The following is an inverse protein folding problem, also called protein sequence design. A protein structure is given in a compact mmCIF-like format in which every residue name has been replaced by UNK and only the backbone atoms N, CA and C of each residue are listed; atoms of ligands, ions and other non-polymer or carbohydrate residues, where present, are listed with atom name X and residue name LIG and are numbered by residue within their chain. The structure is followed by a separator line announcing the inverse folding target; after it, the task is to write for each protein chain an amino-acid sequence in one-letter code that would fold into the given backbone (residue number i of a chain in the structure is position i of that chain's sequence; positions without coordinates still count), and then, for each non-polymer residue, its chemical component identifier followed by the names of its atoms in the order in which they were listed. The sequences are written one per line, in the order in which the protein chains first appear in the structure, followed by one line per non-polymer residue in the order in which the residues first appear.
data_IF_902571144365
#
_entry.id   IF_902571144365
#
_cell.length_a   1.000
_cell.length_b   1.000
_cell.length_c   1.000
_cell.angle_alpha   90.00
_cell.angle_beta   90.00
_cell.angle_gamma   90.00
#
_symmetry.space_group_name_H-M   'P 1'
#
loop_
_entity.id
_entity.type
_entity.pdbx_description
1 polymer ?
#
# COMPACT_ATOMS: atom_id res chain seq x y z
N UNK A 1 4.77 -2.17 23.66
CA UNK A 1 6.15 -2.90 23.67
C UNK A 1 6.28 -2.69 22.13
N UNK A 2 7.15 -2.04 21.50
CA UNK A 2 7.75 -2.16 20.43
C UNK A 2 8.47 -3.49 20.02
N UNK A 3 8.95 -3.92 20.70
CA UNK A 3 10.27 -5.43 20.33
C UNK A 3 9.27 -6.46 20.69
N UNK A 4 8.00 -6.68 20.90
CA UNK A 4 7.36 -7.71 20.49
C UNK A 4 6.85 -7.81 19.04
N UNK A 5 6.71 -6.48 18.83
CA UNK A 5 6.16 -6.41 17.65
C UNK A 5 6.88 -6.42 16.43
N UNK A 6 8.51 -5.83 16.64
CA UNK A 6 9.30 -6.11 15.97
C UNK A 6 10.03 -7.51 15.75
N UNK A 7 9.75 -8.35 16.62
CA UNK A 7 9.87 -9.91 16.33
C UNK A 7 8.56 -10.44 15.77
N UNK A 8 7.48 -9.77 15.84
CA UNK A 8 6.02 -10.82 15.33
C UNK A 8 6.58 -9.77 13.89
N UNK A 9 7.31 -9.04 13.21
CA UNK A 9 7.53 -8.70 11.59
C UNK A 9 8.40 -9.63 11.63
N UNK A 10 9.34 -9.82 12.24
CA UNK A 10 10.55 -10.68 11.76
C UNK A 10 9.91 -12.35 11.78
N UNK A 11 9.44 -12.53 11.90
CA UNK A 11 8.61 -14.00 11.86
C UNK A 11 7.06 -13.71 10.96
N UNK A 12 7.41 -12.98 9.55
CA UNK A 12 5.95 -12.60 9.10
C UNK A 12 4.96 -12.43 9.81
N UNK A 13 4.23 -12.29 11.12
CA UNK A 13 3.28 -12.30 12.40
C UNK A 13 2.74 -10.38 11.77
N UNK A 14 1.99 -9.92 10.43
CA UNK A 14 1.70 -8.70 10.60
C UNK A 14 0.26 -8.81 11.19
N UNK A 15 -0.21 -7.37 12.19
CA UNK A 15 -1.19 -7.40 13.20
C UNK A 15 -1.95 -6.65 12.13
N UNK A 16 -3.53 -6.82 12.12
CA UNK A 16 -4.67 -5.53 11.89
C UNK A 16 -4.65 -4.19 12.44
N UNK A 17 -4.58 -3.43 11.72
CA UNK A 17 -4.80 -2.18 13.07
C UNK A 17 -3.29 -1.18 13.14
N UNK A 18 -1.96 -1.99 12.65
CA UNK A 18 -0.84 -1.32 12.60
C UNK A 18 -0.49 -0.80 11.29
N UNK A 19 -0.08 0.47 11.29
CA UNK A 19 0.90 0.73 10.06
C UNK A 19 2.27 -0.25 10.39
N UNK A 20 2.75 -0.40 8.65
CA UNK A 20 3.53 -1.11 8.24
C UNK A 20 4.49 -0.31 6.72
N UNK A 21 5.49 0.06 7.03
CA UNK A 21 6.57 -0.12 5.68
C UNK A 21 7.34 -1.29 5.00
N UNK A 22 6.81 -1.61 3.77
CA UNK A 22 7.40 -2.76 3.10
C UNK A 22 7.88 -1.96 1.52
N UNK A 23 8.87 -3.36 1.17
CA UNK A 23 8.97 -2.89 0.33
C UNK A 23 7.83 -2.82 -1.42
N UNK A 24 7.84 -2.03 -1.95
CA UNK A 24 7.00 -1.95 -3.16
C UNK A 24 6.40 -2.87 -4.06
N UNK A 25 8.00 -3.25 -4.28
CA UNK A 25 7.84 -4.84 -5.02
C UNK A 25 7.26 -6.11 -4.44
N UNK A 26 7.49 -5.95 -3.40
CA UNK A 26 6.69 -7.57 -2.37
C UNK A 26 5.20 -7.60 -2.83
N UNK A 27 4.98 -6.14 -2.86
CA UNK A 27 2.84 -6.22 -3.29
C UNK A 27 2.79 -7.28 -4.68
N UNK A 28 2.24 -7.68 -4.30
CA UNK A 28 1.44 -8.60 -5.14
C UNK A 28 0.16 -8.03 -6.00
N UNK A 29 0.13 -7.93 -7.01
CA UNK A 29 -1.17 -6.87 -7.67
C UNK A 29 -1.95 -8.31 -8.50
N UNK A 30 -3.23 -8.32 -7.97
CA UNK A 30 -4.04 -9.11 -8.66
C UNK A 30 -4.31 -8.63 -10.01
N UNK A 31 -4.62 -9.55 -11.16
CA UNK A 31 -4.85 -9.14 -12.12
C UNK A 31 -5.99 -8.54 -12.69
N UNK A 32 -7.25 -8.44 -11.41
CA UNK A 32 -8.35 -7.74 -11.69
C UNK A 32 -7.90 -6.58 -11.90
N UNK A 33 -6.91 -5.98 -11.05
CA UNK A 33 -6.45 -4.83 -10.85
C UNK A 33 -5.60 -4.30 -12.53
N UNK A 34 -5.01 -4.33 -12.92
CA UNK A 34 -4.49 -4.65 -14.09
C UNK A 34 -5.65 -4.59 -15.51
N UNK A 35 -6.68 -5.03 -15.26
CA UNK A 35 -7.33 -4.97 -16.31
C UNK A 35 -8.59 -3.78 -15.80
N UNK A 36 -8.46 -3.25 -15.02
CA UNK A 36 -9.41 -1.82 -14.49
C UNK A 36 -8.74 -0.39 -14.73
N UNK A 37 -9.07 0.47 -15.40
CA UNK A 37 -8.46 1.84 -15.38
C UNK A 37 -9.02 2.61 -13.86
N UNK A 38 -8.27 3.39 -13.51
CA UNK A 38 -8.87 4.09 -12.42
C UNK A 38 -9.61 4.89 -13.25
N UNK A 39 -10.55 5.41 -13.06
CA UNK A 39 -11.41 7.25 -13.67
C UNK A 39 -10.50 7.94 -13.79
N UNK A 40 -10.51 9.23 -15.00
CA UNK A 40 -9.20 9.59 -15.25
C UNK A 40 -9.23 10.87 -13.75
N UNK A 41 -10.76 11.22 -13.54
CA UNK A 41 -10.94 12.54 -12.73
C UNK A 41 -10.71 12.30 -10.89
N UNK A 42 -11.08 10.90 -10.57
CA UNK A 42 -10.17 10.29 -9.45
C UNK A 42 -9.21 10.03 -9.38
N UNK A 43 -8.15 9.99 -10.94
CA UNK A 43 -6.77 9.73 -11.03
C UNK A 43 -6.26 10.73 -10.61
N UNK A 44 -6.67 11.78 -10.70
CA UNK A 44 -6.37 13.22 -11.12
C UNK A 44 -6.33 13.75 -9.81
N UNK A 45 -7.55 13.76 -8.96
CA UNK A 45 -7.62 13.71 -7.52
C UNK A 45 -6.39 13.86 -6.40
N UNK A 46 -6.48 12.15 -6.78
CA UNK A 46 -5.35 11.35 -5.73
C UNK A 46 -3.47 11.48 -6.17
N UNK A 47 -3.80 12.13 -7.14
CA UNK A 47 -2.30 12.19 -7.79
C UNK A 47 -1.66 13.97 -7.40
N UNK A 48 -2.80 14.93 -7.19
CA UNK A 48 -2.95 16.44 -7.05
C UNK A 48 -2.74 16.17 -5.25
N UNK A 49 -3.40 15.38 -4.21
CA UNK A 49 -3.27 15.07 -3.27
C UNK A 49 -1.58 14.55 -2.77
N UNK A 50 -1.13 13.70 -3.45
CA UNK A 50 0.14 13.59 -3.08
C UNK A 50 0.83 14.60 -3.66
N UNK A 51 0.84 15.18 -4.55
CA UNK A 51 1.85 16.18 -4.69
C UNK A 51 1.56 17.19 -3.93
N UNK A 52 0.17 17.81 -3.64
CA UNK A 52 0.53 18.83 -2.15
C UNK A 52 0.92 18.50 -0.91
N UNK A 53 0.57 17.28 -0.48
CA UNK A 53 0.57 16.59 0.99
C UNK A 53 2.04 15.99 1.44
N UNK A 54 1.98 15.05 0.24
CA UNK A 54 3.03 14.08 0.36
C UNK A 54 2.64 12.68 0.73
N UNK A 55 0.92 12.67 1.19
CA UNK A 55 0.60 11.55 1.45
C UNK A 55 -0.26 10.41 0.53
N UNK A 56 -0.75 9.54 0.98
CA UNK A 56 -1.51 8.80 0.10
C UNK A 56 -2.82 9.00 0.63
N UNK A 57 -3.98 9.49 -0.65
CA UNK A 57 -4.93 9.56 -0.54
C UNK A 57 -5.90 8.39 0.11
N UNK A 58 -5.79 7.38 -0.01
CA UNK A 58 -5.90 6.03 0.27
C UNK A 58 -4.87 5.14 0.84
N UNK A 59 -5.26 4.42 1.75
CA UNK A 59 -4.53 3.41 2.36
C UNK A 59 -4.02 2.03 1.57
N UNK A 60 -3.24 1.65 1.67
CA UNK A 60 -2.72 0.12 0.75
C UNK A 60 -2.83 -0.72 1.98
N UNK A 61 -3.95 -1.64 1.79
CA UNK A 61 -4.24 -2.62 2.33
C UNK A 61 -3.88 -4.17 1.47
N UNK A 62 -3.42 -4.59 2.38
CA UNK A 62 -2.88 -5.92 1.82
C UNK A 62 -3.47 -6.99 3.10
N UNK A 63 -3.57 -8.33 2.15
CA UNK A 63 -3.21 -9.44 3.13
C UNK A 63 -2.35 -9.83 3.68
N UNK A 64 -2.25 -10.42 4.36
CA UNK A 64 -0.84 -11.34 4.95
C UNK A 64 0.35 -12.14 3.90
N UNK A 65 -0.21 -12.29 3.06
CA UNK A 65 0.10 -13.07 1.32
C UNK A 65 0.74 -12.00 0.92
N UNK A 66 0.79 -10.71 1.39
CA UNK A 66 1.10 -9.45 0.54
C UNK A 66 0.62 -8.96 -0.73
N UNK A 67 -0.90 -9.68 -1.12
CA UNK A 67 -1.64 -9.53 -1.89
C UNK A 67 -2.58 -8.30 -1.31
N UNK A 68 -2.64 -7.60 -2.77
CA UNK A 68 -3.32 -5.95 -3.04
C UNK A 68 -5.42 -6.50 -2.75
N UNK A 69 -5.34 -5.32 -1.51
CA UNK A 69 -6.96 -5.87 -1.30
C UNK A 69 -7.12 -4.66 -1.57
N UNK A 70 -6.71 -3.32 -1.09
CA UNK A 70 -7.37 -2.17 -1.80
C UNK A 70 -5.81 -0.87 -2.18
N UNK A 71 -6.24 0.20 -2.22
CA UNK A 71 -5.26 1.68 -2.19
C UNK A 71 -4.25 1.06 -3.92
N UNK A 72 -5.44 0.56 -4.50
CA UNK A 72 -4.17 0.56 -6.15
C UNK A 72 -3.51 1.70 -6.86
N UNK A 73 -4.42 2.81 -6.44
CA UNK A 73 -4.16 3.98 -6.74
C UNK A 73 -2.82 4.39 -6.27
N UNK A 74 -2.90 4.49 -4.79
CA UNK A 74 -1.66 4.78 -3.92
C UNK A 74 -0.48 3.80 -4.51
N UNK A 75 -0.91 2.89 -4.46
CA UNK A 75 0.82 2.08 -5.31
C UNK A 75 0.70 2.50 -6.55
N UNK A 76 0.17 2.51 -7.26
CA UNK A 76 0.27 3.61 -8.51
C UNK A 76 1.10 4.55 -8.88
N UNK A 77 0.95 5.84 -8.09
CA UNK A 77 1.28 6.91 -7.91
C UNK A 77 3.04 6.40 -7.16
N UNK A 78 2.95 5.48 -5.92
CA UNK A 78 4.34 5.20 -5.51
C UNK A 78 5.54 4.13 -6.58
N UNK A 79 4.80 3.73 -7.21
CA UNK A 79 5.56 3.02 -8.65
C UNK A 79 6.00 4.50 -9.32
N UNK A 80 4.97 4.84 -10.08
CA UNK A 80 4.75 6.15 -11.17
C UNK A 80 6.64 7.11 -10.49
N UNK A 81 6.59 7.59 -9.13
CA UNK A 81 7.95 8.23 -8.44
C UNK A 81 8.85 7.19 -7.99
N UNK A 82 8.72 5.81 -8.44
CA UNK A 82 9.64 5.23 -8.14
C UNK A 82 10.03 5.16 -6.51
N UNK A 83 9.20 5.18 -5.57
CA UNK A 83 9.74 4.95 -4.26
C UNK A 83 9.90 3.21 -4.00
N UNK A 84 10.79 3.47 -2.85
CA UNK A 84 11.58 1.82 -2.59
C UNK A 84 10.31 1.07 -1.69
N UNK A 85 9.77 2.00 -0.63
CA UNK A 85 8.92 1.36 0.16
C UNK A 85 7.44 2.01 0.15
N UNK A 86 6.20 1.89 0.94
CA UNK A 86 5.35 2.36 1.06
C UNK A 86 4.60 1.86 2.50
N UNK A 87 4.26 2.73 3.21
CA UNK A 87 3.13 2.40 4.42
C UNK A 87 1.80 1.62 3.82
N UNK A 88 1.56 0.72 4.46
CA UNK A 88 0.52 -0.08 4.35
C UNK A 88 0.20 -0.70 5.46
N UNK A 89 -1.40 -1.09 5.68
CA UNK A 89 -2.08 -2.12 6.78
C UNK A 89 -3.01 -3.65 6.07
N UNK A 90 -2.57 -4.54 7.03
CA UNK A 90 -2.86 -5.77 6.81
C UNK A 90 -4.36 -5.67 7.64
N UNK A 91 -5.04 -7.05 6.57
CA UNK A 91 -6.36 -6.62 7.05
C UNK A 91 -6.86 -8.34 7.40
N UNK A 92 -5.89 -8.94 7.47
CA UNK A 92 -6.12 -10.60 8.05
C UNK A 92 -5.12 -11.03 9.25
#
# INVERSE_FOLDING_TARGET
MKIIRYLKQLFGKYDPGYEYCIDLNTIKIPNHYKKHHINKIKWNKKLLYWMETGEFESIILLHRDFTLVDGYSSYLIAKKYDLAVVPVYFVD
#
